data_IF_593013127001
#
_entry.id   IF_593013127001
#
_cell.length_a   1.000
_cell.length_b   1.000
_cell.length_c   1.000
_cell.angle_alpha   90.00
_cell.angle_beta   90.00
_cell.angle_gamma   90.00
#
_symmetry.space_group_name_H-M   'P 1'
#
loop_
_entity.id
_entity.type
_entity.pdbx_description
1 polymer ?
#
# COMPACT_ATOMS: atom_id res chain seq x y z
N UNK A 1 31.18 -13.45 -20.10
CA UNK A 1 29.68 -13.99 -20.84
C UNK A 1 28.56 -13.40 -19.98
N UNK A 2 28.32 -12.12 -19.70
CA UNK A 2 26.79 -12.41 -18.77
C UNK A 2 25.24 -13.08 -18.80
N UNK A 3 25.29 -14.01 -17.94
CA UNK A 3 23.96 -14.63 -18.16
C UNK A 3 22.87 -13.79 -17.61
N UNK A 4 22.24 -14.03 -19.09
CA UNK A 4 20.72 -13.14 -18.74
C UNK A 4 19.72 -14.46 -17.94
N UNK A 5 19.87 -14.26 -17.16
CA UNK A 5 18.84 -14.96 -16.11
C UNK A 5 17.18 -14.73 -16.71
N UNK A 6 16.82 -15.84 -17.78
CA UNK A 6 15.95 -15.97 -18.09
C UNK A 6 14.89 -16.15 -17.25
N UNK A 7 13.57 -15.34 -17.03
CA UNK A 7 12.58 -15.83 -15.81
C UNK A 7 11.76 -16.74 -15.96
N UNK A 8 12.29 -17.55 -15.71
CA UNK A 8 11.06 -19.08 -16.44
C UNK A 8 10.64 -19.09 -14.73
N UNK A 9 9.37 -19.64 -13.93
CA UNK A 9 9.40 -20.21 -12.68
C UNK A 9 9.60 -21.29 -13.11
N UNK A 10 10.43 -21.73 -12.00
CA UNK A 10 10.92 -23.43 -12.12
C UNK A 10 9.99 -24.11 -10.83
N UNK A 11 8.83 -23.50 -10.29
CA UNK A 11 8.77 -23.65 -9.30
C UNK A 11 7.50 -23.22 -8.31
N UNK A 12 6.55 -24.01 -8.53
CA UNK A 12 5.45 -23.05 -7.23
C UNK A 12 4.85 -24.08 -6.42
N UNK A 13 5.20 -23.40 -4.66
CA UNK A 13 5.03 -24.34 -3.67
C UNK A 13 4.33 -23.20 -2.79
N UNK A 14 3.55 -23.83 -1.91
CA UNK A 14 2.82 -23.38 -0.72
C UNK A 14 3.90 -22.79 0.30
N UNK A 15 3.40 -21.38 0.22
CA UNK A 15 4.87 -20.44 1.33
C UNK A 15 3.98 -20.56 2.61
N UNK A 16 4.85 -21.18 3.74
CA UNK A 16 3.73 -20.74 5.08
C UNK A 16 4.89 -19.35 5.74
N UNK A 17 5.91 -18.95 5.01
CA UNK A 17 6.88 -17.76 5.39
C UNK A 17 5.46 -16.37 5.42
N UNK A 18 4.84 -16.05 6.92
CA UNK A 18 4.30 -14.75 6.81
C UNK A 18 5.19 -13.99 6.11
N UNK A 19 4.95 -13.03 4.86
CA UNK A 19 5.56 -11.94 4.19
C UNK A 19 5.09 -10.47 5.41
N UNK A 20 6.20 -10.49 6.78
CA UNK A 20 6.12 -9.86 7.56
C UNK A 20 6.89 -8.72 7.37
N UNK A 21 7.47 -8.03 6.07
CA UNK A 21 8.38 -7.49 5.98
C UNK A 21 7.08 -6.41 4.54
N UNK A 22 7.83 -5.10 4.81
CA UNK A 22 6.96 -3.95 3.77
C UNK A 22 6.75 -4.64 2.45
N UNK A 23 7.55 -5.51 1.94
CA UNK A 23 7.61 -6.06 0.61
C UNK A 23 5.98 -6.92 0.18
N UNK A 24 5.47 -7.04 1.42
CA UNK A 24 3.89 -7.46 0.89
C UNK A 24 2.75 -6.23 0.54
N UNK A 25 3.57 -4.84 0.79
CA UNK A 25 2.47 -3.78 0.29
C UNK A 25 2.60 -4.28 -1.00
N UNK A 26 3.72 -4.32 -1.70
CA UNK A 26 3.78 -3.83 -3.23
C UNK A 26 2.85 -4.74 -3.89
N UNK A 27 2.19 -5.80 -3.46
CA UNK A 27 0.85 -6.60 -3.90
C UNK A 27 -0.30 -5.37 -3.42
N UNK A 28 -0.30 -5.35 -2.40
CA UNK A 28 -1.21 -4.72 -1.84
C UNK A 28 -1.59 -3.57 -2.43
N UNK A 29 -0.77 -2.66 -2.84
CA UNK A 29 -0.80 -1.00 -3.74
C UNK A 29 -1.31 -1.65 -4.72
N UNK A 30 -0.63 -2.34 -5.68
CA UNK A 30 -1.21 -3.15 -7.33
C UNK A 30 -2.84 -3.35 -6.94
N UNK A 31 -3.27 -4.18 -6.40
CA UNK A 31 -4.63 -4.16 -5.66
C UNK A 31 -5.31 -3.01 -5.58
N UNK A 32 -5.17 -1.96 -4.70
CA UNK A 32 -5.59 -1.24 -4.17
C UNK A 32 -5.72 -0.08 -6.12
N UNK A 33 -4.92 -0.02 -6.38
CA UNK A 33 -4.76 0.52 -7.88
C UNK A 33 -5.84 -0.54 -8.45
N UNK A 34 -5.65 -1.60 -8.96
CA UNK A 34 -6.77 -2.58 -9.95
C UNK A 34 -8.29 -2.27 -9.22
N UNK A 35 -8.32 -1.97 -7.86
CA UNK A 35 -10.30 -1.84 -7.80
C UNK A 35 -10.41 -0.11 -7.61
N UNK A 36 -9.72 0.62 -8.07
CA UNK A 36 -9.63 1.87 -7.88
C UNK A 36 -10.42 2.58 -6.38
N UNK A 37 -10.46 2.09 -5.39
CA UNK A 37 -10.52 2.69 -4.19
C UNK A 37 -10.19 3.87 -3.86
N UNK A 38 -9.15 4.56 -4.21
CA UNK A 38 -8.63 5.46 -4.18
C UNK A 38 -9.30 6.62 -4.84
N UNK A 39 -10.14 6.42 -6.39
CA UNK A 39 -10.52 7.56 -6.85
C UNK A 39 -12.43 7.24 -5.87
N UNK A 40 -12.37 6.48 -5.81
CA UNK A 40 -13.91 6.58 -4.95
C UNK A 40 -13.94 7.08 -3.76
N UNK A 41 -12.85 6.79 -2.84
CA UNK A 41 -12.74 7.96 -1.68
C UNK A 41 -12.24 9.68 -2.01
N UNK A 42 -11.54 9.41 -3.30
CA UNK A 42 -11.43 11.19 -3.46
C UNK A 42 -12.23 11.76 -4.06
N UNK A 43 -13.63 10.77 -4.87
CA UNK A 43 -15.08 11.51 -4.84
C UNK A 43 -15.53 11.57 -4.04
N UNK A 44 -15.38 10.90 -3.05
CA UNK A 44 -16.58 10.69 -1.65
C UNK A 44 -16.00 12.49 -0.75
N UNK A 45 -14.89 12.65 -0.73
CA UNK A 45 -14.13 13.84 -0.28
C UNK A 45 -13.97 14.49 -0.98
N UNK A 46 -14.18 14.80 -1.56
CA UNK A 46 -13.61 16.01 -3.04
C UNK A 46 -13.98 17.31 -2.23
N UNK A 47 -15.13 17.91 -1.54
CA UNK A 47 -15.10 18.70 -0.50
C UNK A 47 -14.29 19.05 0.85
N UNK A 48 -13.57 18.50 0.75
CA UNK A 48 -12.11 18.34 1.65
C UNK A 48 -11.15 19.77 1.13
N UNK A 49 -10.91 20.74 1.18
CA UNK A 49 -10.48 21.76 0.47
C UNK A 49 -8.82 21.26 0.55
N UNK A 50 -8.03 21.84 -0.20
CA UNK A 50 -6.68 21.11 -0.70
C UNK A 50 -6.04 22.33 0.44
N UNK A 51 -5.42 21.51 1.47
CA UNK A 51 -4.43 22.87 1.56
C UNK A 51 -3.41 23.06 0.97
N UNK A 52 -2.66 24.25 1.00
CA UNK A 52 -1.15 24.32 0.45
C UNK A 52 -0.20 23.72 1.82
N UNK A 53 -0.85 23.74 2.94
CA UNK A 53 -0.13 23.46 4.16
C UNK A 53 -0.45 21.90 4.35
N UNK A 54 0.56 20.46 4.18
CA UNK A 54 0.21 19.50 4.83
C UNK A 54 0.35 18.45 3.46
N UNK A 55 -0.01 17.17 3.94
CA UNK A 55 -0.23 15.99 2.90
C UNK A 55 -1.62 16.21 2.39
N UNK A 56 -1.37 15.52 0.72
CA UNK A 56 -2.57 15.70 -0.01
C UNK A 56 -3.63 14.67 0.59
N UNK A 57 -4.77 14.75 0.30
CA UNK A 57 -5.54 14.16 0.67
C UNK A 57 -5.97 12.37 -0.34
N UNK A 58 -5.26 12.46 -0.96
CA UNK A 58 -4.92 11.38 -1.97
C UNK A 58 -3.58 10.63 -1.16
N UNK A 59 -2.80 11.11 -0.70
CA UNK A 59 -1.45 10.87 0.13
C UNK A 59 -2.61 9.93 1.31
N UNK A 60 -2.76 10.84 1.96
CA UNK A 60 -3.39 10.97 3.41
C UNK A 60 -3.87 8.63 3.16
N UNK A 61 -4.81 8.55 2.14
CA UNK A 61 -5.49 7.75 2.05
C UNK A 61 -4.64 6.65 1.73
N UNK A 62 -3.28 6.80 0.88
CA UNK A 62 -2.70 5.87 0.93
C UNK A 62 -2.07 5.54 2.14
N UNK A 63 -1.32 6.48 2.87
CA UNK A 63 -0.57 6.30 4.11
C UNK A 63 -1.35 5.14 5.12
N UNK A 64 -2.79 5.73 5.31
CA UNK A 64 -3.83 4.59 6.13
C UNK A 64 -3.96 4.23 5.85
N UNK A 65 -4.14 3.23 4.74
CA UNK A 65 -4.39 2.10 3.99
C UNK A 65 -3.08 1.27 4.44
N UNK A 66 -2.07 1.93 4.08
CA UNK A 66 -0.70 1.19 4.11
C UNK A 66 -0.43 0.72 5.56
N UNK A 67 -0.77 1.71 6.42
CA UNK A 67 -0.56 1.73 7.77
C UNK A 67 -1.25 0.36 8.45
N UNK A 68 -2.43 0.52 8.06
CA UNK A 68 -3.50 -0.60 8.65
C UNK A 68 -2.80 -1.90 7.96
N UNK A 69 -2.62 -2.21 6.88
CA UNK A 69 -2.36 -3.18 6.17
C UNK A 69 -0.48 -3.99 6.52
N UNK A 70 0.08 -2.54 6.49
CA UNK A 70 1.53 -3.50 7.11
C UNK A 70 1.28 -4.38 8.37
N UNK A 71 0.43 -3.87 9.34
CA UNK A 71 -0.16 -4.15 10.76
C UNK A 71 1.36 -4.14 11.40
N UNK A 72 2.04 -3.47 11.73
CA UNK A 72 2.74 -3.00 12.52
C UNK A 72 1.93 -2.38 13.98
N UNK A 73 1.20 -2.11 13.47
CA UNK A 73 -0.02 -0.90 14.83
C UNK A 73 -1.49 -1.15 13.35
N UNK A 74 -2.52 -1.32 14.70
CA UNK A 74 -3.85 -0.89 13.88
C UNK A 74 -4.65 0.20 14.66
N UNK A 75 -3.17 0.81 15.95
CA UNK A 75 -4.18 1.99 16.52
C UNK A 75 -4.15 3.30 15.86
N UNK A 76 -5.13 3.85 15.86
CA UNK A 76 -4.85 5.45 14.84
C UNK A 76 -3.73 6.49 15.98
N UNK A 77 -3.82 6.19 17.28
CA UNK A 77 -2.90 6.66 17.68
C UNK A 77 -1.44 7.03 17.54
N UNK A 78 -1.40 5.78 17.15
CA UNK A 78 -0.11 5.40 16.78
C UNK A 78 0.63 5.70 15.11
N UNK A 79 -0.83 6.12 14.35
CA UNK A 79 -0.37 6.52 13.26
C UNK A 79 0.01 7.72 13.21
N UNK A 80 -0.51 8.69 13.69
CA UNK A 80 0.15 10.21 14.08
C UNK A 80 1.71 10.09 14.89
N UNK A 81 1.78 8.86 15.58
CA UNK A 81 3.72 8.82 15.70
C UNK A 81 4.85 9.09 14.66
N UNK A 82 4.21 8.80 13.44
CA UNK A 82 5.03 7.89 12.15
C UNK A 82 5.44 9.57 11.46
#
# INVERSE_FOLDING_TARGET
>A
MQETANGKIHKLEVTDDTLTSRGGLAFFVKYLQAIGIVGLLLHKFAGIKKSIKGVSVRNLFLQALYFFFDGTSRHLSYFDEL
#
